data_IF_256235799120
#
_entry.id   IF_256235799120
#
_cell.length_a   1.000
_cell.length_b   1.000
_cell.length_c   1.000
_cell.angle_alpha   90.00
_cell.angle_beta   90.00
_cell.angle_gamma   90.00
#
_symmetry.space_group_name_H-M   'P 1'
#
loop_
_entity.id
_entity.type
_entity.pdbx_description
1 polymer ?
#
# COMPACT_ATOMS: atom_id res chain seq x y z
N UNK A 1 -9.49 1.00 -34.04
CA UNK A 1 -9.15 -0.31 -33.63
C UNK A 1 -9.09 -0.23 -32.19
N UNK A 2 -9.97 -0.73 -31.85
CA UNK A 2 -10.34 -0.37 -30.29
C UNK A 2 -9.64 -1.30 -29.15
N UNK A 3 -8.79 -0.11 -28.62
CA UNK A 3 -8.21 -1.00 -27.58
C UNK A 3 -9.01 -1.05 -26.81
N UNK A 4 -9.25 -2.90 -26.31
CA UNK A 4 -9.84 -3.81 -25.34
C UNK A 4 -8.81 -3.67 -24.61
N UNK A 5 -9.00 -2.64 -23.45
CA UNK A 5 -8.63 -2.43 -22.04
C UNK A 5 -8.19 -3.60 -21.47
N UNK A 6 -6.96 -3.63 -21.71
CA UNK A 6 -6.22 -5.01 -20.32
C UNK A 6 -6.65 -4.56 -19.01
N UNK A 7 -7.35 -5.26 -18.56
CA UNK A 7 -7.66 -5.22 -17.05
C UNK A 7 -6.33 -5.14 -16.20
N UNK A 8 -5.55 -4.28 -15.97
CA UNK A 8 -4.09 -3.83 -15.60
C UNK A 8 -4.09 -2.68 -15.09
N UNK A 9 -3.82 -2.44 -13.55
CA UNK A 9 -3.15 -1.43 -13.34
C UNK A 9 -2.00 -1.01 -13.86
N UNK A 10 -1.21 0.39 -13.94
CA UNK A 10 0.14 0.65 -14.37
C UNK A 10 0.56 0.97 -12.75
N UNK A 11 2.16 1.23 -12.73
CA UNK A 11 2.62 1.57 -10.76
C UNK A 11 2.48 3.07 -10.68
N UNK A 12 2.23 4.09 -12.04
CA UNK A 12 1.53 5.30 -12.31
C UNK A 12 -0.13 5.18 -11.26
N UNK A 13 -0.82 4.62 -11.51
CA UNK A 13 -1.97 4.32 -10.68
C UNK A 13 -1.97 3.87 -9.40
N UNK A 14 -0.71 3.23 -9.37
CA UNK A 14 -0.81 2.52 -7.43
C UNK A 14 -0.26 4.17 -6.92
N UNK A 15 0.91 4.66 -7.35
CA UNK A 15 1.45 6.09 -6.56
C UNK A 15 0.36 6.14 -5.84
N UNK A 16 0.74 7.34 -4.73
CA UNK A 16 -0.40 8.38 -3.81
C UNK A 16 -1.98 7.57 -3.97
N UNK A 17 -2.12 6.29 -4.45
CA UNK A 17 -3.49 5.94 -4.32
C UNK A 17 -3.79 5.94 -2.35
N UNK A 18 -5.24 5.69 -2.53
CA UNK A 18 -5.88 5.61 -1.07
C UNK A 18 -5.78 3.99 -0.58
N UNK A 19 -5.22 4.17 0.63
CA UNK A 19 -5.16 2.34 1.37
C UNK A 19 -5.67 2.57 2.63
N UNK A 20 -7.07 1.72 2.31
CA UNK A 20 -8.09 1.05 3.68
C UNK A 20 -8.14 -0.28 3.85
N UNK A 21 -8.90 -0.32 5.14
CA UNK A 21 -8.93 -1.56 5.21
C UNK A 21 -10.55 -2.19 5.26
N UNK A 22 -10.76 -2.97 5.49
CA UNK A 22 -12.01 -4.10 5.41
C UNK A 22 -13.14 -3.76 6.38
N UNK A 23 -12.64 -2.32 6.90
CA UNK A 23 -14.07 -1.47 8.12
C UNK A 23 -13.87 0.14 7.03
N UNK A 24 -13.48 0.03 5.77
CA UNK A 24 -13.38 1.15 5.27
C UNK A 24 -12.87 2.46 6.27
N UNK A 25 -12.12 1.75 7.29
CA UNK A 25 -11.05 2.76 8.16
C UNK A 25 -9.50 3.33 6.85
N UNK A 26 -9.55 4.47 6.73
CA UNK A 26 -8.58 5.09 6.24
C UNK A 26 -7.51 5.09 6.85
N UNK A 27 -6.06 3.91 6.08
CA UNK A 27 -4.84 4.01 6.60
C UNK A 27 -3.52 4.49 6.29
N UNK A 28 -3.74 5.01 4.70
CA UNK A 28 -3.04 6.21 4.39
C UNK A 28 -2.70 5.73 2.93
N UNK A 29 -1.95 6.55 2.17
CA UNK A 29 -1.38 6.37 0.97
C UNK A 29 0.09 5.69 0.36
N UNK A 30 -0.18 4.95 -0.87
CA UNK A 30 0.73 4.65 -1.72
C UNK A 30 2.06 5.74 -1.54
N UNK A 31 3.59 5.40 -0.93
CA UNK A 31 4.45 6.30 -1.48
C UNK A 31 5.15 5.67 -2.66
N UNK A 32 5.60 4.39 -2.71
CA UNK A 32 6.35 3.83 -3.48
C UNK A 32 6.19 2.27 -3.41
N UNK A 33 6.67 1.44 -4.27
CA UNK A 33 6.43 -0.06 -4.87
C UNK A 33 7.92 -0.77 -4.75
N UNK A 34 7.64 -1.79 -3.88
CA UNK A 34 9.70 -1.94 -4.02
C UNK A 34 8.95 -3.43 -5.33
N UNK A 35 9.70 -3.31 -6.11
CA UNK A 35 10.02 -5.01 -7.10
C UNK A 35 11.56 -5.52 -6.76
N UNK A 36 11.27 -6.95 -6.90
CA UNK A 36 12.18 -7.50 -6.38
C UNK A 36 13.26 -7.81 -7.61
N UNK A 37 14.32 -7.80 -7.49
CA UNK A 37 15.49 -7.80 -8.44
C UNK A 37 15.42 -9.30 -8.90
N UNK A 38 14.84 -10.05 -8.49
CA UNK A 38 15.16 -11.75 -8.63
C UNK A 38 14.25 -12.09 -9.67
N UNK A 39 13.09 -11.61 -9.67
CA UNK A 39 11.71 -12.17 -10.15
C UNK A 39 10.82 -10.82 -10.99
N UNK A 40 11.40 -9.63 -10.90
CA UNK A 40 10.97 -8.37 -11.28
C UNK A 40 9.18 -8.32 -11.06
N UNK A 41 9.39 -8.68 -9.57
CA UNK A 41 7.57 -8.82 -9.19
C UNK A 41 7.61 -7.69 -7.93
N UNK A 42 6.61 -7.10 -7.66
CA UNK A 42 6.24 -6.32 -6.53
C UNK A 42 6.35 -7.15 -5.77
N UNK A 43 7.35 -6.84 -4.45
CA UNK A 43 7.00 -7.43 -3.62
C UNK A 43 6.22 -7.35 -2.21
N UNK A 44 6.61 -5.89 -1.96
CA UNK A 44 5.94 -4.63 -1.35
C UNK A 44 5.63 -3.61 -2.05
N UNK A 45 4.15 -3.07 -1.25
CA UNK A 45 4.17 -1.56 -1.07
C UNK A 45 4.74 -0.99 -0.38
N UNK A 46 5.21 0.24 -0.10
CA UNK A 46 5.30 1.16 1.02
C UNK A 46 4.09 1.87 1.28
N UNK A 47 3.27 1.94 2.52
CA UNK A 47 2.02 2.80 2.46
C UNK A 47 2.86 3.45 3.74
N UNK A 48 2.45 5.04 2.94
CA UNK A 48 2.54 6.36 4.35
C UNK A 48 1.42 5.91 5.00
N UNK A 49 1.82 6.17 6.18
CA UNK A 49 0.51 6.35 7.05
C UNK A 49 -0.01 7.88 7.47
N UNK A 50 -1.10 8.26 7.30
CA UNK A 50 -1.74 9.67 7.29
C UNK A 50 -2.09 9.89 8.59
N UNK A 51 -1.60 9.16 9.59
CA UNK A 51 -1.75 9.34 11.26
C UNK A 51 -0.41 9.64 11.73
N UNK A 52 -0.05 11.19 12.28
CA UNK A 52 1.34 10.82 13.00
C UNK A 52 2.40 11.60 12.44
N UNK A 53 3.24 12.86 13.19
CA UNK A 53 4.44 13.66 12.90
C UNK A 53 5.61 12.83 13.69
N UNK A 54 6.71 12.07 13.12
CA UNK A 54 6.73 13.03 11.70
C UNK A 54 6.13 11.51 10.93
N UNK A 55 5.80 11.97 9.53
CA UNK A 55 5.23 10.68 8.65
C UNK A 55 5.73 9.56 9.11
N UNK A 56 5.26 8.13 8.96
CA UNK A 56 5.23 7.08 9.41
C UNK A 56 5.30 6.02 7.98
N UNK A 57 6.50 5.29 7.60
CA UNK A 57 5.66 4.29 6.24
C UNK A 57 6.07 2.82 7.05
N UNK A 58 5.60 2.04 6.56
CA UNK A 58 5.48 0.65 6.44
C UNK A 58 5.47 0.08 5.30
N UNK A 59 5.80 -1.16 4.93
CA UNK A 59 5.91 -2.14 4.22
C UNK A 59 5.07 -3.18 4.23
N UNK A 60 4.12 -3.26 2.90
CA UNK A 60 3.29 -4.36 3.03
C UNK A 60 3.20 -5.10 2.16
N UNK A 61 2.81 -6.38 2.71
CA UNK A 61 3.53 -7.23 1.13
C UNK A 61 2.30 -7.53 0.24
N UNK A 62 2.57 -7.49 -0.93
CA UNK A 62 1.78 -7.32 -2.32
C UNK A 62 0.85 -8.40 -2.39
N UNK A 63 1.43 -9.77 -1.87
CA UNK A 63 0.46 -10.69 -1.42
C UNK A 63 -0.97 -10.22 -0.79
N UNK A 64 -1.03 -9.09 0.53
CA UNK A 64 -1.67 -9.29 1.23
C UNK A 64 -2.55 -8.38 0.58
N UNK A 65 -2.37 -7.57 -0.16
CA UNK A 65 -3.43 -6.09 -0.75
C UNK A 65 -4.28 -6.75 -1.88
N UNK A 66 -5.58 -6.59 -1.84
CA UNK A 66 -6.75 -6.64 -2.47
C UNK A 66 -6.66 -5.47 -3.25
N UNK A 67 -6.38 -5.39 -4.89
CA UNK A 67 -6.81 -4.60 -5.95
C UNK A 67 -8.14 -4.47 -6.48
N UNK A 68 -9.22 -3.49 -5.40
CA UNK A 68 -10.57 -3.09 -6.27
C UNK A 68 -11.38 -3.01 -5.58
N UNK A 69 -10.94 -2.42 -4.29
CA UNK A 69 -12.56 -2.01 -3.55
C UNK A 69 -13.34 -0.85 -3.93
N UNK A 70 -14.30 -0.55 -3.42
CA UNK A 70 -15.16 0.26 -4.02
C UNK A 70 -14.49 1.82 -4.13
N UNK A 71 -14.90 2.75 -5.02
CA UNK A 71 -14.45 3.60 -5.23
C UNK A 71 -12.44 4.10 -5.10
N UNK A 72 -12.13 2.78 -6.15
CA UNK A 72 -10.98 2.58 -6.40
C UNK A 72 -9.55 2.76 -5.16
N UNK A 73 -10.30 2.28 -3.96
CA UNK A 73 -8.66 1.91 -2.97
C UNK A 73 -8.56 0.37 -2.97
N UNK A 74 -7.34 0.47 -2.29
CA UNK A 74 -6.55 -0.16 -2.35
C UNK A 74 -6.94 -0.80 -0.93
N UNK A 75 -7.36 -2.44 -0.52
CA UNK A 75 -7.61 -2.44 0.47
C UNK A 75 -6.61 -3.25 1.35
N UNK A 76 -5.94 -3.10 2.66
CA UNK A 76 -4.92 -4.17 3.64
C UNK A 76 -5.97 -4.95 4.44
N UNK A 77 -5.34 -6.20 4.94
CA UNK A 77 -6.21 -6.53 6.29
C UNK A 77 -5.51 -6.22 7.23
N UNK A 78 -4.81 -4.94 7.90
CA UNK A 78 -4.30 -4.29 9.12
C UNK A 78 -5.77 -3.12 9.56
N UNK A 79 -5.41 -2.83 10.46
CA UNK A 79 -5.86 -1.76 11.23
C UNK A 79 -4.60 -0.75 11.69
N UNK A 80 -4.76 0.75 12.04
CA UNK A 80 -4.12 1.57 12.08
C UNK A 80 -3.25 1.42 13.26
N UNK A 81 -3.86 0.94 14.38
CA UNK A 81 -2.77 0.48 15.78
C UNK A 81 -1.84 -0.31 15.56
N UNK A 82 -2.11 -1.18 14.63
CA UNK A 82 -1.29 -2.56 14.03
C UNK A 82 -0.24 -1.98 13.45
N UNK A 83 -0.56 -1.55 12.38
CA UNK A 83 0.60 -0.86 11.70
C UNK A 83 1.33 0.72 12.13
N UNK A 84 1.00 1.44 13.15
CA UNK A 84 1.68 1.80 14.27
C UNK A 84 2.68 1.42 14.77
N UNK A 85 2.67 0.63 15.69
CA UNK A 85 3.28 -0.65 16.53
C UNK A 85 4.25 -0.85 15.58
N UNK A 86 3.87 -1.66 13.93
CA UNK A 86 5.54 -1.98 13.13
C UNK A 86 6.33 -0.65 12.93
N UNK A 87 5.80 0.31 12.53
CA UNK A 87 6.43 1.51 12.01
C UNK A 87 7.32 1.67 12.92
N UNK A 88 6.42 1.95 14.80
CA UNK A 88 7.69 2.64 16.09
C UNK A 88 8.54 1.36 16.13
N UNK A 89 8.50 -0.05 15.67
CA UNK A 89 9.81 -1.18 15.97
C UNK A 89 11.48 -0.95 14.91
N UNK A 90 10.33 -0.25 13.41
CA UNK A 90 11.64 0.37 12.88
C UNK A 90 12.24 0.99 12.89
N UNK A 91 11.91 2.32 13.39
CA UNK A 91 12.75 3.43 13.92
C UNK A 91 13.78 2.84 14.84
N UNK A 92 13.66 2.16 15.72
CA UNK A 92 14.40 2.25 17.21
C UNK A 92 16.01 1.24 16.61
N UNK A 93 15.83 0.98 15.22
CA UNK A 93 16.60 -0.57 14.73
C UNK A 93 17.97 0.50 14.01
N UNK A 94 17.66 1.76 13.66
CA UNK A 94 18.46 2.49 12.90
C UNK A 94 19.52 3.34 13.88
#
# INVERSE_FOLDING_TARGET
MDDKTKPGLSMQDLLGKTVINRQHELLGHVLDLEIGLNDGRINFLELCLDAGEPPKTVHIPWSQITVGGANDSLIAPFNLPFLHSIAKHRQRSG
#
